data_IF_969090064174
#
_entry.id   IF_969090064174
#
_cell.length_a   1.000
_cell.length_b   1.000
_cell.length_c   1.000
_cell.angle_alpha   90.00
_cell.angle_beta   90.00
_cell.angle_gamma   90.00
#
_symmetry.space_group_name_H-M   'P 1'
#
loop_
_entity.id
_entity.type
_entity.pdbx_description
1 polymer ?
#
# COMPACT_ATOMS: atom_id res chain seq x y z
N UNK A 1 23.10 -25.63 13.93
CA UNK A 1 22.60 -24.84 13.51
C UNK A 1 23.10 -24.43 11.56
N UNK A 2 23.04 -24.63 10.48
CA UNK A 2 24.02 -24.12 9.36
C UNK A 2 23.83 -23.23 9.08
N UNK A 3 25.00 -22.47 8.15
CA UNK A 3 25.42 -21.24 8.02
C UNK A 3 23.62 -20.73 7.04
N UNK A 4 22.91 -21.44 6.69
CA UNK A 4 21.81 -21.09 5.86
C UNK A 4 21.07 -20.44 6.84
N UNK A 5 20.55 -21.55 8.08
CA UNK A 5 19.69 -20.86 9.13
C UNK A 5 19.89 -19.71 9.53
N UNK A 6 21.15 -19.45 9.83
CA UNK A 6 21.84 -17.86 10.63
C UNK A 6 21.36 -17.20 9.53
N UNK A 7 21.11 -17.60 8.02
CA UNK A 7 21.13 -15.58 7.12
C UNK A 7 19.26 -15.82 6.70
N UNK A 8 18.51 -17.08 7.19
CA UNK A 8 17.32 -17.13 7.36
C UNK A 8 16.72 -16.50 8.73
N UNK A 9 17.26 -16.36 9.89
CA UNK A 9 16.98 -15.84 10.82
C UNK A 9 17.24 -14.45 10.84
N UNK A 10 18.33 -13.98 10.15
CA UNK A 10 18.75 -12.53 10.01
C UNK A 10 18.02 -11.93 9.03
N UNK A 11 17.51 -12.15 8.14
CA UNK A 11 16.56 -11.60 7.08
C UNK A 11 15.35 -11.75 7.74
N UNK A 12 15.06 -12.49 8.68
CA UNK A 12 13.51 -12.68 9.22
C UNK A 12 13.71 -12.15 10.30
N UNK A 13 14.58 -11.81 11.22
CA UNK A 13 15.06 -10.34 12.41
C UNK A 13 15.01 -8.78 11.55
N UNK A 14 15.52 -8.85 10.31
CA UNK A 14 15.47 -7.64 9.25
C UNK A 14 13.96 -7.38 9.08
N UNK A 15 13.19 -8.14 8.46
CA UNK A 15 11.88 -8.13 8.10
C UNK A 15 10.74 -8.22 9.21
N UNK A 16 11.26 -8.57 10.74
CA UNK A 16 10.18 -8.73 12.09
C UNK A 16 10.50 -7.40 12.98
N UNK A 17 12.07 -7.32 12.97
CA UNK A 17 12.65 -6.57 14.19
C UNK A 17 13.01 -4.57 13.38
N UNK A 18 12.35 -4.43 12.63
CA UNK A 18 11.75 -2.92 12.12
C UNK A 18 10.51 -2.99 12.29
N UNK A 19 9.94 -2.30 13.73
CA UNK A 19 8.72 -1.34 13.81
C UNK A 19 8.93 -0.63 12.78
N UNK A 20 8.38 -1.05 11.59
CA UNK A 20 8.70 0.21 10.47
C UNK A 20 7.45 1.54 10.81
N UNK A 21 8.06 2.31 12.03
CA UNK A 21 6.80 3.59 12.63
C UNK A 21 6.68 3.92 11.01
N UNK A 22 4.80 3.51 11.06
CA UNK A 22 4.27 4.30 9.96
C UNK A 22 3.72 5.87 10.76
N UNK A 23 4.23 6.53 9.91
CA UNK A 23 3.29 8.20 10.47
C UNK A 23 1.78 7.92 10.32
N UNK A 24 1.71 8.69 11.49
CA UNK A 24 0.06 9.09 11.39
C UNK A 24 -0.62 9.23 9.96
N UNK A 25 -0.11 9.19 9.02
CA UNK A 25 -0.66 9.83 7.54
C UNK A 25 -0.29 8.45 6.84
N UNK A 26 0.74 8.13 7.00
CA UNK A 26 0.62 7.01 6.37
C UNK A 26 -0.20 5.79 6.58
N UNK A 27 -0.57 5.42 8.34
CA UNK A 27 -1.46 4.67 8.52
C UNK A 27 -2.43 5.12 8.35
N UNK A 28 -3.10 6.36 7.92
CA UNK A 28 -4.31 6.34 7.04
C UNK A 28 -4.35 6.25 6.19
N UNK A 29 -3.36 6.57 5.02
CA UNK A 29 -3.45 5.23 3.67
C UNK A 29 -3.79 4.14 3.42
N UNK A 30 -2.64 3.12 4.96
CA UNK A 30 -2.84 1.59 4.52
C UNK A 30 -3.99 1.53 5.54
N UNK A 31 -4.79 2.29 6.21
CA UNK A 31 -6.40 1.89 6.54
C UNK A 31 -7.12 2.16 5.56
N UNK A 32 -7.19 2.85 4.83
CA UNK A 32 -7.52 3.35 3.63
C UNK A 32 -8.14 2.20 2.78
N UNK A 33 -6.62 1.44 2.20
CA UNK A 33 -6.60 0.66 1.23
C UNK A 33 -6.89 -0.83 1.38
N UNK A 34 -6.64 -1.09 3.32
CA UNK A 34 -7.44 -2.41 3.77
C UNK A 34 -8.71 -2.30 3.56
N UNK A 35 -9.36 -1.39 3.96
CA UNK A 35 -10.74 -1.00 4.03
C UNK A 35 -11.74 -1.35 2.76
N UNK A 36 -10.74 -0.83 1.55
CA UNK A 36 -10.81 -1.12 0.47
C UNK A 36 -10.76 -2.17 -0.31
N UNK A 37 -10.14 -3.06 0.46
CA UNK A 37 -9.36 -4.12 0.25
C UNK A 37 -10.67 -5.58 0.80
N UNK A 38 -10.92 -5.35 1.48
CA UNK A 38 -12.19 -5.94 2.70
C UNK A 38 -13.51 -5.76 2.10
N UNK A 39 -13.82 -4.24 1.49
CA UNK A 39 -15.26 -4.52 0.56
C UNK A 39 -15.21 -4.72 -1.06
N UNK A 40 -13.67 -5.03 -1.48
CA UNK A 40 -13.71 -5.46 -2.63
C UNK A 40 -14.14 -7.00 -2.45
N UNK A 41 -13.60 -8.25 -1.50
CA UNK A 41 -13.37 -9.03 -1.33
C UNK A 41 -15.19 -9.45 -0.79
N UNK A 42 -15.66 -8.52 -0.21
CA UNK A 42 -17.37 -8.98 -0.05
C UNK A 42 -18.36 -8.97 -0.44
N UNK A 43 -17.98 -8.04 -1.40
CA UNK A 43 -18.44 -7.93 -3.05
C UNK A 43 -17.69 -8.67 -4.02
N UNK A 44 -17.60 -9.82 -3.79
CA UNK A 44 -17.13 -11.09 -4.66
C UNK A 44 -16.26 -10.59 -6.04
N UNK A 45 -15.02 -9.68 -5.76
CA UNK A 45 -14.46 -9.15 -6.82
C UNK A 45 -12.89 -9.97 -6.64
N UNK A 46 -12.56 -10.51 -7.99
CA UNK A 46 -11.63 -11.42 -8.11
C UNK A 46 -10.73 -10.59 -7.01
N UNK A 47 -9.42 -12.02 -6.57
CA UNK A 47 -8.48 -11.51 -5.28
C UNK A 47 -7.30 -10.44 -5.79
N UNK A 48 -7.21 -10.89 -7.58
CA UNK A 48 -5.99 -10.10 -8.04
C UNK A 48 -6.70 -8.62 -8.72
N UNK A 49 -7.47 -8.09 -8.55
CA UNK A 49 -8.15 -6.49 -8.42
C UNK A 49 -9.16 -5.85 -7.62
N UNK A 50 -9.11 -6.72 -6.47
CA UNK A 50 -9.01 -6.35 -5.01
C UNK A 50 -8.07 -5.43 -4.41
N UNK A 51 -8.56 -4.30 -4.01
CA UNK A 51 -7.91 -3.18 -3.24
C UNK A 51 -7.42 -1.88 -3.69
N UNK A 52 -7.52 -2.18 -5.55
CA UNK A 52 -6.73 -1.37 -6.19
C UNK A 52 -7.02 -0.31 -5.82
N UNK A 53 -6.90 1.29 -5.67
CA UNK A 53 -7.23 2.23 -5.48
C UNK A 53 -6.61 3.37 -6.27
N UNK A 54 -6.89 4.18 -6.99
CA UNK A 54 -6.27 5.56 -7.39
C UNK A 54 -6.05 6.67 -6.66
N UNK A 55 -5.24 8.03 -6.56
CA UNK A 55 -5.16 8.77 -6.12
C UNK A 55 -5.81 9.43 -5.16
N UNK A 56 -7.17 9.47 -5.91
CA UNK A 56 -8.22 10.23 -5.63
C UNK A 56 -9.31 9.75 -4.54
N UNK A 57 -9.82 7.89 -4.85
CA UNK A 57 -9.95 6.81 -4.08
C UNK A 57 -9.12 7.32 -2.79
N UNK A 58 -8.25 7.24 -2.63
CA UNK A 58 -7.30 6.97 -1.44
C UNK A 58 -7.46 8.41 -0.81
N UNK A 59 -7.15 9.31 -1.77
CA UNK A 59 -7.82 10.87 -0.52
C UNK A 59 -9.09 10.76 -0.09
N UNK A 60 -9.98 10.29 -0.75
CA UNK A 60 -11.46 10.06 -0.31
C UNK A 60 -11.77 9.50 0.89
N UNK A 61 -11.07 7.86 0.56
CA UNK A 61 -10.89 6.88 1.88
C UNK A 61 -10.19 7.78 3.38
N UNK A 62 -9.87 7.79 2.39
CA UNK A 62 -8.15 8.31 4.02
C UNK A 62 -8.34 9.74 4.53
N UNK A 63 -9.23 10.64 4.04
CA UNK A 63 -10.03 11.49 4.54
C UNK A 63 -8.15 12.99 4.75
N UNK A 64 -7.35 12.18 3.83
CA UNK A 64 -6.04 13.37 4.23
C UNK A 64 -6.12 14.09 3.20
N UNK A 65 -5.59 15.71 2.85
CA UNK A 65 -6.29 16.21 1.95
C UNK A 65 -4.90 15.98 0.17
N UNK A 66 -5.64 16.47 -0.63
CA UNK A 66 -5.85 15.53 -2.01
C UNK A 66 -3.92 16.29 -2.43
N UNK A 67 -3.47 17.23 -1.53
CA UNK A 67 -1.92 17.89 -2.01
C UNK A 67 -1.19 16.72 -1.19
N UNK A 68 -1.43 16.37 -0.24
CA UNK A 68 -0.67 15.49 0.88
C UNK A 68 -0.66 13.99 -0.20
N UNK A 69 -1.44 14.05 -0.80
CA UNK A 69 -1.92 12.30 -1.45
C UNK A 69 -0.92 12.66 -2.93
N UNK A 70 -1.22 13.73 -3.45
CA UNK A 70 -0.64 13.97 -4.83
C UNK A 70 0.88 14.52 -5.01
N UNK A 71 1.59 14.46 -3.49
CA UNK A 71 2.79 15.19 -3.20
C UNK A 71 4.31 13.80 -4.17
N UNK A 72 4.94 14.76 -4.52
CA UNK A 72 6.44 13.46 -5.15
C UNK A 72 6.81 13.20 -3.57
N UNK A 73 6.77 13.42 -2.53
CA UNK A 73 7.94 13.24 -1.81
C UNK A 73 6.35 12.72 -0.34
N UNK A 74 5.70 12.78 -0.54
CA UNK A 74 4.44 12.29 0.29
C UNK A 74 4.26 10.95 1.09
N UNK A 75 3.51 11.04 1.74
CA UNK A 75 3.44 9.32 2.16
C UNK A 75 3.26 8.26 1.72
N UNK A 76 2.13 8.76 0.59
CA UNK A 76 2.03 7.61 -0.71
C UNK A 76 3.50 6.82 -1.14
N UNK A 77 4.27 8.03 -1.33
CA UNK A 77 5.66 7.56 -1.90
C UNK A 77 6.46 6.96 -0.88
N UNK A 78 6.55 7.52 0.15
CA UNK A 78 7.08 6.53 1.56
C UNK A 78 6.95 5.26 1.44
N UNK A 79 5.88 5.06 1.64
CA UNK A 79 5.13 3.65 1.75
C UNK A 79 5.61 2.73 0.71
N UNK A 80 5.44 3.55 -0.91
CA UNK A 80 5.92 2.59 -1.60
C UNK A 80 7.46 2.10 -1.53
N UNK A 81 8.41 3.32 -0.81
CA UNK A 81 9.59 2.53 -0.65
C UNK A 81 9.91 1.68 0.56
N UNK A 82 8.89 1.77 1.68
CA UNK A 82 9.07 0.66 2.55
C UNK A 82 8.18 -0.40 2.23
N UNK A 83 7.98 -0.70 0.89
CA UNK A 83 6.93 -1.84 -0.02
C UNK A 83 5.75 -2.26 1.05
N UNK A 84 5.18 -1.38 2.03
CA UNK A 84 4.03 -0.88 1.91
C UNK A 84 3.07 -1.21 1.73
N UNK A 85 2.89 -1.28 0.08
CA UNK A 85 1.61 -0.57 -0.68
C UNK A 85 2.55 -1.08 -2.04
N UNK A 86 1.92 -1.63 -2.56
CA UNK A 86 2.64 -1.97 -4.13
C UNK A 86 1.45 -0.57 -5.49
N UNK A 87 2.10 -0.74 -6.24
CA UNK A 87 1.30 0.11 -7.52
C UNK A 87 1.42 -0.61 -8.99
N UNK A 88 0.56 -0.24 -9.96
CA UNK A 88 0.52 -1.01 -11.14
C UNK A 88 0.20 0.34 -12.28
N UNK A 89 0.14 0.24 -13.38
CA UNK A 89 -0.22 0.99 -14.49
C UNK A 89 -1.97 0.89 -14.50
N UNK A 90 -2.68 2.16 -14.30
CA UNK A 90 -3.84 1.95 -14.41
C UNK A 90 -4.62 1.25 -15.21
N UNK A 91 -5.30 0.21 -15.76
CA UNK A 91 -6.63 -0.23 -16.63
C UNK A 91 -6.78 1.01 -17.50
N UNK A 92 -7.22 1.63 -17.14
CA UNK A 92 -7.68 3.07 -17.55
C UNK A 92 -7.40 4.53 -17.52
N UNK A 93 -7.22 4.97 -18.34
CA UNK A 93 -6.33 6.68 -18.76
C UNK A 93 -7.11 7.72 -18.34
N UNK A 94 -8.69 7.85 -18.35
CA UNK A 94 -9.46 8.52 -18.65
C UNK A 94 -8.81 9.38 -17.19
N UNK A 95 -9.10 10.43 -17.46
CA UNK A 95 -8.99 11.50 -16.39
C UNK A 95 -7.57 11.89 -15.70
N UNK A 96 -6.50 11.17 -16.53
CA UNK A 96 -5.02 11.37 -16.66
C UNK A 96 -4.69 10.42 -15.36
N UNK A 97 -5.47 9.65 -14.97
CA UNK A 97 -5.27 8.30 -14.20
C UNK A 97 -3.86 7.51 -14.83
N UNK A 98 -2.86 7.73 -14.02
CA UNK A 98 -1.85 7.19 -14.48
C UNK A 98 -1.91 5.32 -13.99
N UNK A 99 -1.59 5.53 -12.54
CA UNK A 99 -1.19 4.38 -11.58
C UNK A 99 -2.52 4.15 -10.55
N UNK A 100 -2.29 2.90 -9.84
CA UNK A 100 -3.36 2.39 -8.84
C UNK A 100 -2.36 2.00 -7.71
N UNK A 101 -3.23 1.77 -6.50
CA UNK A 101 -2.14 1.44 -5.53
C UNK A 101 -2.90 0.59 -4.86
N UNK A 102 -2.60 -0.69 -3.82
CA UNK A 102 -3.19 -1.40 -2.94
C UNK A 102 -2.22 -2.08 -1.87
N UNK A 103 -2.81 -2.34 -0.95
CA UNK A 103 -2.06 -3.15 -0.08
C UNK A 103 -1.20 -4.39 -0.29
N UNK A 104 -0.27 -4.86 -0.04
CA UNK A 104 0.58 -6.54 -0.54
C UNK A 104 -0.47 -7.87 0.16
N UNK A 105 -0.65 -8.34 -0.83
CA UNK A 105 -1.37 -8.94 -0.50
C UNK A 105 -0.47 -10.65 -0.81
N UNK A 106 -0.39 -10.70 0.59
CA UNK A 106 0.45 -12.18 1.02
C UNK A 106 0.33 -13.60 0.38
#
# INVERSE_FOLDING_TARGET
>A
MTQVERQLESKIDLILGVEIEATQKEEEILYALALAYAYDVDNNKKLAESGWRNKYKIHKLSGLPQKTIYSRTGPLISLLKKKLIQKRESPSRWGGQQFQYRFPLA
#
